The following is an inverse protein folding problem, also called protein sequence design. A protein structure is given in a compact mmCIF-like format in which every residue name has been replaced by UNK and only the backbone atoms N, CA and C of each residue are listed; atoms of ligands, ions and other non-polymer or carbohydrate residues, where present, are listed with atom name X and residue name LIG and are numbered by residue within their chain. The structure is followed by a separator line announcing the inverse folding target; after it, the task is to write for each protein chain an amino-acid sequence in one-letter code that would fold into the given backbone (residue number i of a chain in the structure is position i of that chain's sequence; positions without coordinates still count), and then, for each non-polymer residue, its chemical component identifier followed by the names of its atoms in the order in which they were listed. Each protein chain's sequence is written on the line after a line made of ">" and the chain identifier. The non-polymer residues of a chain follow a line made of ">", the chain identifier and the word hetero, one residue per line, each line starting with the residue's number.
data_IF_725854747009
#
_entry.id   IF_725854747009
#
_cell.length_a   1.000
_cell.length_b   1.000
_cell.length_c   1.000
_cell.angle_alpha   90.00
_cell.angle_beta   90.00
_cell.angle_gamma   90.00
#
_symmetry.space_group_name_H-M   'P 1'
#
loop_
_entity.id
_entity.type
_entity.pdbx_description
1 polymer ?
#
# COMPACT_ATOMS: atom_id res chain seq x y z
N UNK A 1 -9.55 -35.95 -49.78
CA UNK A 1 -10.38 -34.75 -51.05
C UNK A 1 -9.33 -33.81 -50.73
N UNK A 2 -8.50 -33.22 -50.86
CA UNK A 2 -7.59 -31.81 -50.10
C UNK A 2 -8.23 -30.41 -50.86
N UNK A 3 -8.94 -30.19 -50.08
CA UNK A 3 -9.86 -28.89 -50.62
C UNK A 3 -8.51 -27.25 -51.12
N UNK A 4 -8.26 -27.00 -52.14
CA UNK A 4 -7.46 -25.96 -52.69
C UNK A 4 -8.68 -24.63 -52.56
N UNK A 5 -7.98 -23.93 -52.19
CA UNK A 5 -8.44 -22.39 -52.06
C UNK A 5 -7.06 -21.04 -53.19
N UNK A 6 -7.85 -20.58 -54.15
CA UNK A 6 -7.12 -19.59 -54.99
C UNK A 6 -6.75 -18.83 -54.42
N UNK A 7 -5.46 -17.56 -54.20
CA UNK A 7 -5.10 -16.44 -54.38
C UNK A 7 -4.97 -15.43 -55.75
N UNK A 8 -5.01 -15.03 -56.48
CA UNK A 8 -4.80 -13.31 -55.42
C UNK A 8 -5.48 -12.35 -55.97
N UNK A 9 -5.64 -11.04 -55.32
CA UNK A 9 -5.96 -10.02 -56.18
C UNK A 9 -5.17 -8.53 -55.43
N UNK A 10 -4.56 -8.01 -56.53
CA UNK A 10 -3.67 -6.08 -55.72
C UNK A 10 -4.16 -5.22 -56.19
N UNK A 11 -3.56 -4.80 -54.80
CA UNK A 11 -3.13 -2.74 -55.20
C UNK A 11 -2.55 -2.44 -54.22
N UNK A 12 -1.83 -1.66 -53.77
CA UNK A 12 -0.61 -0.85 -53.77
C UNK A 12 -1.01 0.54 -53.71
N UNK A 13 -0.17 1.72 -52.83
CA UNK A 13 0.39 2.67 -52.72
C UNK A 13 -0.20 3.52 -52.58
N UNK A 14 0.23 4.57 -51.30
CA UNK A 14 0.04 5.65 -50.98
C UNK A 14 0.79 6.51 -49.76
N UNK A 15 2.28 6.53 -50.49
CA UNK A 15 3.06 7.44 -49.56
C UNK A 15 3.16 9.02 -50.15
N UNK A 16 2.57 9.55 -49.37
CA UNK A 16 3.26 11.08 -49.57
C UNK A 16 3.98 11.84 -48.39
N UNK A 17 5.03 12.28 -48.53
CA UNK A 17 6.08 12.74 -47.42
C UNK A 17 5.99 14.20 -47.03
N UNK A 18 6.48 14.34 -46.27
CA UNK A 18 7.28 16.23 -45.64
C UNK A 18 6.54 17.30 -45.93
N UNK A 19 6.51 18.53 -45.05
CA UNK A 19 7.90 19.43 -44.80
C UNK A 19 7.29 20.03 -43.70
N UNK A 20 9.06 20.86 -43.74
CA UNK A 20 9.06 21.48 -42.28
C UNK A 20 8.30 22.73 -42.35
N UNK A 21 8.17 23.53 -41.08
CA UNK A 21 8.11 24.66 -40.73
C UNK A 21 8.78 25.29 -39.32
N UNK A 22 9.93 26.40 -39.73
CA UNK A 22 10.57 26.92 -38.24
C UNK A 22 10.28 28.54 -37.68
N UNK A 23 10.47 28.71 -36.79
CA UNK A 23 10.59 29.71 -36.29
C UNK A 23 9.74 30.50 -35.94
N UNK A 24 9.72 31.06 -34.40
CA UNK A 24 9.95 32.38 -34.03
C UNK A 24 9.62 32.17 -32.35
N UNK A 25 11.03 33.11 -31.97
CA UNK A 25 10.87 34.25 -31.21
C UNK A 25 9.92 34.76 -30.21
N UNK A 26 9.57 34.48 -28.32
CA UNK A 26 9.22 35.29 -28.03
C UNK A 26 10.01 35.33 -26.16
N UNK A 27 11.13 36.23 -26.23
CA UNK A 27 11.83 36.25 -25.03
C UNK A 27 10.53 37.29 -23.92
N UNK A 28 11.05 36.94 -23.04
CA UNK A 28 9.71 37.71 -21.86
C UNK A 28 10.54 37.47 -20.70
N UNK A 29 11.78 38.05 -20.56
CA UNK A 29 12.65 38.48 -19.35
C UNK A 29 12.27 39.18 -18.70
N UNK A 30 11.57 39.48 -17.57
CA UNK A 30 11.43 40.80 -16.92
C UNK A 30 11.90 40.39 -15.35
N UNK A 31 13.23 41.05 -15.26
CA UNK A 31 13.75 41.06 -13.53
C UNK A 31 13.20 42.11 -12.96
N UNK A 32 13.37 41.96 -11.70
CA UNK A 32 13.01 43.36 -10.35
C UNK A 32 12.42 42.95 -9.18
N UNK A 33 12.93 42.56 -8.48
CA UNK A 33 13.16 42.89 -7.27
C UNK A 33 12.13 43.58 -6.46
N UNK A 34 11.22 42.96 -5.55
CA UNK A 34 10.68 43.66 -4.73
C UNK A 34 11.29 43.29 -2.73
N UNK A 35 12.40 43.46 -2.50
CA UNK A 35 12.87 43.42 -1.20
C UNK A 35 12.07 44.11 0.13
N UNK A 36 11.25 43.83 0.55
CA UNK A 36 10.23 44.45 1.86
C UNK A 36 10.78 43.47 2.86
N UNK A 37 12.28 44.41 3.28
CA UNK A 37 12.43 45.18 4.37
C UNK A 37 11.54 44.38 5.55
N UNK A 38 12.33 43.58 6.43
CA UNK A 38 11.92 43.27 7.86
C UNK A 38 12.85 44.00 8.51
N UNK A 39 12.37 45.14 9.20
CA UNK A 39 13.32 45.59 10.08
C UNK A 39 12.70 45.54 11.29
N UNK A 40 13.30 45.01 12.35
CA UNK A 40 13.38 44.88 13.64
C UNK A 40 12.66 46.28 14.07
N UNK A 41 12.34 45.68 15.53
CA UNK A 41 12.38 46.19 16.56
C UNK A 41 11.65 45.67 17.91
N UNK A 42 12.47 45.78 19.20
CA UNK A 42 12.34 44.70 20.49
C UNK A 42 11.20 45.53 21.00
N UNK A 43 10.35 44.51 21.78
CA UNK A 43 9.68 44.82 23.17
C UNK A 43 9.16 44.00 23.73
N UNK A 44 9.63 43.89 25.55
CA UNK A 44 8.90 43.52 26.90
C UNK A 44 8.26 42.34 27.11
N UNK A 45 9.02 41.09 27.36
CA UNK A 45 8.58 40.51 28.73
C UNK A 45 7.33 40.61 29.24
N UNK A 46 6.41 39.36 29.22
CA UNK A 46 6.00 39.04 30.35
C UNK A 46 5.82 37.55 30.86
N UNK A 47 6.37 37.59 31.88
CA UNK A 47 5.97 35.66 32.29
C UNK A 47 4.65 35.65 32.56
N UNK A 48 4.04 34.68 31.72
CA UNK A 48 2.65 34.12 32.74
C UNK A 48 3.26 32.16 32.23
N UNK A 49 3.41 31.61 33.50
CA UNK A 49 3.18 30.36 33.84
C UNK A 49 2.07 29.63 33.23
N UNK A 50 2.19 28.65 32.17
CA UNK A 50 1.53 27.73 31.81
C UNK A 50 1.30 26.78 31.91
N UNK A 51 0.38 26.47 33.14
CA UNK A 51 0.03 24.94 33.60
C UNK A 51 0.20 23.91 32.71
N UNK A 52 1.07 22.74 32.90
CA UNK A 52 0.87 21.52 32.02
C UNK A 52 -0.31 20.74 32.50
N UNK A 53 -1.75 20.84 31.76
CA UNK A 53 -2.86 20.29 32.15
C UNK A 53 -3.61 19.73 31.01
N UNK A 54 -3.20 18.25 30.59
CA UNK A 54 -3.64 17.39 30.13
C UNK A 54 -3.19 16.13 30.13
N UNK A 55 -3.92 15.78 31.42
CA UNK A 55 -3.15 14.45 32.41
C UNK A 55 -4.25 13.56 31.25
N UNK A 56 -3.45 12.94 30.85
CA UNK A 56 -3.75 11.62 30.41
C UNK A 56 -3.84 10.61 31.31
N UNK A 57 -4.82 10.28 31.69
CA UNK A 57 -5.38 9.48 32.87
C UNK A 57 -4.42 7.98 32.28
N UNK A 58 -3.88 7.24 33.22
CA UNK A 58 -2.84 6.37 32.80
C UNK A 58 -3.70 4.79 32.97
N UNK A 59 -5.04 4.81 32.55
CA UNK A 59 -6.02 3.93 33.10
C UNK A 59 -6.73 3.14 31.33
N UNK A 60 -6.59 3.80 30.59
CA UNK A 60 -6.70 2.91 29.23
C UNK A 60 -6.11 2.97 27.94
N UNK A 61 -4.96 3.65 28.39
CA UNK A 61 -3.15 3.07 27.37
C UNK A 61 -3.39 1.04 27.10
N UNK A 62 -3.62 0.90 28.01
CA UNK A 62 -2.82 -0.78 28.20
C UNK A 62 -3.25 -1.90 27.12
N UNK A 63 -4.59 -2.00 27.10
CA UNK A 63 -5.58 -2.60 26.45
C UNK A 63 -5.26 -2.33 24.90
N UNK A 64 -5.19 -1.48 24.29
CA UNK A 64 -4.77 -0.78 22.67
C UNK A 64 -3.35 -0.91 22.21
N UNK A 65 -2.75 -1.16 23.69
CA UNK A 65 -0.96 -1.21 22.93
C UNK A 65 -1.04 -2.69 22.99
N UNK A 66 -1.65 -3.25 23.75
CA UNK A 66 -1.72 -4.88 23.62
C UNK A 66 -2.03 -5.62 22.63
N UNK A 67 -3.59 -4.83 21.95
CA UNK A 67 -4.08 -5.18 20.90
C UNK A 67 -3.31 -5.07 19.85
N UNK A 68 -2.04 -3.80 19.78
CA UNK A 68 -1.49 -3.24 18.90
C UNK A 68 0.39 -4.50 18.30
N UNK A 69 0.22 -4.87 20.23
CA UNK A 69 1.41 -6.07 19.72
C UNK A 69 1.23 -6.99 19.63
N UNK A 70 -0.35 -7.70 20.01
CA UNK A 70 -0.73 -8.55 19.38
C UNK A 70 -0.77 -8.67 17.61
N UNK A 71 -1.06 -7.90 16.68
CA UNK A 71 -1.31 -7.16 15.30
C UNK A 71 -0.01 -7.12 14.82
N UNK A 72 1.13 -6.71 15.45
CA UNK A 72 2.65 -7.13 15.34
C UNK A 72 2.96 -8.48 15.37
N UNK A 73 3.13 -8.81 16.13
CA UNK A 73 3.59 -10.37 16.37
C UNK A 73 2.45 -11.30 15.93
N UNK A 74 1.92 -11.26 15.27
CA UNK A 74 1.12 -11.47 14.03
C UNK A 74 1.58 -11.52 12.30
N UNK A 75 1.87 -10.08 12.73
CA UNK A 75 2.66 -9.65 11.21
C UNK A 75 4.12 -10.01 11.26
N UNK A 76 4.92 -10.26 12.38
CA UNK A 76 6.19 -11.02 12.69
C UNK A 76 6.14 -12.36 11.77
N UNK A 77 5.03 -13.30 12.72
CA UNK A 77 4.49 -14.55 12.90
C UNK A 77 4.67 -15.04 11.30
N UNK A 78 4.01 -14.08 10.09
CA UNK A 78 3.39 -14.22 9.17
C UNK A 78 4.87 -14.10 8.13
N UNK A 79 5.61 -12.95 8.60
CA UNK A 79 7.19 -12.90 8.08
C UNK A 79 8.24 -13.75 8.36
N UNK A 80 8.05 -15.17 9.00
CA UNK A 80 8.76 -15.90 9.11
C UNK A 80 8.20 -16.82 8.62
N UNK A 81 7.09 -17.18 7.50
CA UNK A 81 6.64 -17.80 6.99
C UNK A 81 7.55 -18.50 5.65
N UNK A 82 7.33 -19.63 5.33
CA UNK A 82 8.75 -20.16 4.81
C UNK A 82 8.73 -19.68 2.62
N UNK A 83 7.37 -18.77 2.49
CA UNK A 83 6.94 -18.41 1.49
C UNK A 83 7.23 -16.53 1.58
N UNK A 84 7.15 -16.27 2.89
CA UNK A 84 7.10 -14.58 3.11
C UNK A 84 8.08 -14.04 2.25
N UNK A 85 9.27 -14.62 1.73
CA UNK A 85 10.13 -13.11 0.97
C UNK A 85 9.56 -12.77 -0.47
N UNK A 86 8.57 -13.27 -0.81
CA UNK A 86 7.71 -12.67 -1.86
C UNK A 86 7.32 -11.84 -1.84
N UNK A 87 6.56 -11.36 -0.43
CA UNK A 87 6.29 -10.51 0.34
C UNK A 87 6.25 -9.46 1.27
N UNK A 88 8.01 -9.57 1.90
CA UNK A 88 8.27 -8.59 2.95
C UNK A 88 8.48 -7.57 2.30
N UNK A 89 8.11 -7.04 1.30
CA UNK A 89 9.01 -5.82 0.10
C UNK A 89 8.17 -5.44 -0.66
N UNK A 90 7.57 -4.03 -1.41
CA UNK A 90 7.05 -4.07 -2.20
C UNK A 90 7.72 -4.44 -3.34
N UNK A 91 7.10 -5.29 -4.43
CA UNK A 91 7.24 -5.80 -5.20
C UNK A 91 7.98 -4.78 -6.35
N UNK A 92 9.22 -5.00 -7.10
CA UNK A 92 10.03 -4.17 -7.98
C UNK A 92 9.85 -4.99 -9.28
N UNK A 93 9.26 -4.00 -10.34
CA UNK A 93 8.96 -3.88 -11.32
C UNK A 93 10.18 -4.59 -12.15
N UNK A 94 11.26 -4.19 -11.95
CA UNK A 94 12.22 -5.17 -12.34
C UNK A 94 11.98 -6.64 -12.95
N UNK A 95 11.80 -6.99 -11.98
CA UNK A 95 11.25 -8.55 -11.58
C UNK A 95 9.64 -8.76 -12.22
N UNK A 96 9.06 -7.76 -12.02
CA UNK A 96 7.75 -8.02 -12.55
C UNK A 96 7.57 -6.67 -13.46
N UNK A 97 7.48 -6.68 -14.75
CA UNK A 97 7.50 -5.80 -15.64
C UNK A 97 6.08 -5.42 -15.76
N UNK A 98 5.51 -4.17 -15.89
CA UNK A 98 3.81 -3.48 -16.12
C UNK A 98 3.30 -4.09 -14.62
N UNK A 99 3.72 -4.27 -13.42
CA UNK A 99 3.14 -4.84 -12.62
C UNK A 99 2.23 -3.38 -11.65
N UNK A 100 2.48 -2.34 -11.88
CA UNK A 100 2.12 -1.40 -11.38
C UNK A 100 0.56 -0.56 -11.93
N UNK A 101 0.53 -0.81 -13.10
CA UNK A 101 -0.01 -0.81 -14.58
C UNK A 101 -1.26 -1.46 -14.50
N UNK A 102 -1.13 -2.97 -13.89
CA UNK A 102 -2.30 -3.88 -13.60
C UNK A 102 -2.87 -4.32 -12.26
N UNK A 103 -2.16 -4.07 -10.86
CA UNK A 103 -2.32 -3.74 -9.28
C UNK A 103 -2.20 -2.52 -9.15
N UNK A 104 -3.44 -1.90 -8.88
CA UNK A 104 -3.68 -0.39 -8.53
C UNK A 104 -3.16 -0.18 -6.89
N UNK A 105 -3.70 -1.48 -6.40
CA UNK A 105 -3.39 -1.53 -4.59
C UNK A 105 -2.39 -1.99 -4.02
N UNK A 106 -0.84 -1.54 -4.54
CA UNK A 106 0.28 -2.98 -3.87
C UNK A 106 0.36 -2.99 -2.25
N UNK A 107 0.55 -3.93 -2.17
CA UNK A 107 0.29 -4.28 -0.47
C UNK A 107 1.44 -5.36 -0.23
N UNK A 108 2.01 -5.43 0.68
CA UNK A 108 3.27 -6.02 0.82
C UNK A 108 3.54 -5.80 2.72
N UNK A 109 3.99 -7.18 3.44
CA UNK A 109 3.97 -6.81 4.78
C UNK A 109 4.99 -6.03 5.30
N UNK A 110 5.88 -5.04 4.73
CA UNK A 110 6.80 -4.03 5.30
C UNK A 110 5.56 -3.13 5.57
N UNK A 111 4.74 -2.48 4.63
CA UNK A 111 3.70 -1.72 4.43
C UNK A 111 2.54 -1.97 5.33
N UNK A 112 1.95 -3.34 5.81
CA UNK A 112 0.97 -3.68 7.01
C UNK A 112 1.70 -3.85 8.18
N UNK A 113 3.40 -3.79 8.25
CA UNK A 113 3.84 -3.60 9.73
C UNK A 113 3.98 -1.96 10.07
N UNK A 114 4.06 -1.09 9.02
CA UNK A 114 3.69 0.27 9.44
C UNK A 114 2.42 0.56 9.72
N UNK A 115 1.11 0.49 8.83
CA UNK A 115 -0.45 0.02 9.23
C UNK A 115 -0.40 0.07 10.73
N UNK A 116 -0.13 -1.05 11.17
CA UNK A 116 0.29 -1.60 12.73
C UNK A 116 0.65 -0.32 13.34
N UNK A 117 1.48 0.27 12.86
CA UNK A 117 2.34 1.16 13.97
C UNK A 117 1.41 2.73 13.52
N UNK A 118 0.26 2.81 12.68
CA UNK A 118 -0.51 4.01 12.40
C UNK A 118 -1.37 3.65 13.30
N UNK A 119 -2.23 2.77 13.62
CA UNK A 119 -3.26 2.11 14.05
C UNK A 119 -4.54 2.61 13.29
N UNK A 120 -5.68 3.69 13.61
CA UNK A 120 -6.81 4.19 13.50
C UNK A 120 -6.51 4.96 12.94
N UNK A 121 -5.32 5.54 12.20
CA UNK A 121 -4.69 6.81 11.22
C UNK A 121 -5.53 5.83 9.91
N UNK A 122 -5.61 7.20 8.74
CA UNK A 122 -5.58 6.57 7.53
C UNK A 122 -4.53 5.62 6.76
N UNK A 123 -5.11 4.56 6.34
CA UNK A 123 -4.36 3.35 5.96
C UNK A 123 -3.44 2.74 7.23
N UNK A 124 -3.74 2.68 8.23
CA UNK A 124 -3.52 2.42 9.27
C UNK A 124 -4.26 0.76 9.43
N UNK A 125 -3.59 -0.30 10.35
CA UNK A 125 -4.06 -1.24 10.55
C UNK A 125 -4.32 -1.41 12.40
N UNK A 126 -5.71 -1.58 12.83
CA UNK A 126 -5.93 -1.39 13.89
C UNK A 126 -6.64 -2.20 14.76
N UNK A 127 -7.61 -3.59 13.76
CA UNK A 127 -8.55 -4.47 13.68
C UNK A 127 -7.45 -5.65 13.41
N UNK A 128 -8.40 -7.41 13.76
CA UNK A 128 -7.98 -8.03 12.90
C UNK A 128 -8.62 -8.49 11.99
N UNK A 129 -10.06 -8.03 11.68
CA UNK A 129 -10.27 -7.56 10.56
C UNK A 129 -9.87 -7.35 9.63
N UNK A 130 -9.00 -5.58 9.54
CA UNK A 130 -8.17 -5.15 8.66
C UNK A 130 -6.97 -6.12 8.15
N UNK A 131 -6.52 -6.35 9.34
CA UNK A 131 -5.28 -6.93 9.35
C UNK A 131 -5.66 -8.03 7.57
N UNK A 132 -6.53 -9.30 8.40
CA UNK A 132 -7.18 -9.93 7.45
C UNK A 132 -7.33 -9.31 5.52
N UNK A 133 -8.38 -8.21 5.84
CA UNK A 133 -8.57 -7.65 4.26
C UNK A 133 -7.13 -7.31 3.72
N UNK A 134 -6.72 -6.38 4.08
CA UNK A 134 -5.07 -6.77 3.97
C UNK A 134 -4.40 -7.48 3.07
N UNK A 135 -4.26 -8.64 4.26
CA UNK A 135 -3.87 -9.79 3.95
C UNK A 135 -4.57 -10.61 2.36
N UNK A 136 -5.55 -10.71 2.02
CA UNK A 136 -6.47 -11.03 1.25
C UNK A 136 -6.26 -10.45 -0.02
N UNK A 137 -6.04 -8.84 0.15
CA UNK A 137 -5.53 -8.03 -1.14
C UNK A 137 -4.19 -8.22 -1.01
N UNK A 138 -3.20 -8.61 -0.27
CA UNK A 138 -1.76 -8.77 -0.69
C UNK A 138 -1.62 -9.97 -1.54
N UNK A 139 -2.41 -11.13 -1.08
CA UNK A 139 -2.30 -12.56 -2.46
C UNK A 139 -3.41 -12.71 -2.88
N UNK A 140 -4.48 -11.48 -3.33
CA UNK A 140 -5.10 -11.55 -4.20
C UNK A 140 -4.29 -10.58 -5.48
N UNK A 141 -3.54 -9.78 -5.45
CA UNK A 141 -2.71 -8.89 -6.23
C UNK A 141 -1.74 -9.93 -6.85
N UNK A 142 -1.07 -10.91 -5.88
CA UNK A 142 0.05 -11.84 -6.43
C UNK A 142 -0.78 -12.69 -7.17
N UNK A 143 -1.70 -13.89 -7.00
CA UNK A 143 -2.44 -14.08 -7.58
C UNK A 143 -3.34 -14.04 -8.98
N UNK A 144 -3.57 -12.77 -9.10
CA UNK A 144 -4.23 -11.96 -10.45
C UNK A 144 -3.31 -11.86 -11.34
N UNK A 145 -1.82 -10.82 -10.79
CA UNK A 145 -0.79 -10.48 -11.94
C UNK A 145 -0.40 -12.23 -12.14
N UNK A 146 0.06 -12.76 -11.79
CA UNK A 146 1.12 -14.17 -11.67
C UNK A 146 -0.08 -15.20 -12.54
N UNK A 147 1.01 -16.13 -13.19
CA UNK A 147 -0.12 -16.97 -14.02
C UNK A 147 0.10 -18.41 -12.79
N UNK A 148 -1.52 -18.77 -12.91
CA UNK A 148 -1.18 -20.25 -12.18
C UNK A 148 -0.50 -21.02 -12.36
N UNK A 149 0.20 -21.58 -13.22
CA UNK A 149 1.31 -22.32 -13.56
C UNK A 149 2.69 -21.96 -12.92
N UNK A 150 2.83 -21.13 -12.48
CA UNK A 150 3.88 -20.24 -11.89
C UNK A 150 4.28 -20.53 -10.75
N UNK A 151 5.45 -20.53 -10.57
CA UNK A 151 6.02 -21.38 -9.09
C UNK A 151 5.58 -20.41 -7.95
N UNK A 152 5.74 -18.95 -8.78
CA UNK A 152 5.40 -17.69 -7.20
C UNK A 152 3.53 -17.83 -7.08
N UNK A 153 3.13 -18.14 -8.01
CA UNK A 153 1.53 -18.60 -8.17
C UNK A 153 1.28 -20.03 -7.28
N UNK A 154 1.86 -20.63 -7.16
CA UNK A 154 1.86 -21.86 -6.27
C UNK A 154 1.53 -21.33 -5.02
N UNK A 155 3.71 -21.17 -4.54
CA UNK A 155 3.82 -20.32 -3.39
C UNK A 155 2.95 -19.28 -2.37
N UNK A 156 2.33 -18.42 -3.28
CA UNK A 156 1.44 -17.54 -2.97
C UNK A 156 0.32 -18.21 -2.59
N UNK A 157 -0.31 -19.05 -3.42
CA UNK A 157 -1.88 -19.57 -3.11
C UNK A 157 -1.53 -20.45 -1.96
N UNK A 158 -0.34 -21.46 -1.36
CA UNK A 158 -0.11 -21.94 -0.62
C UNK A 158 -0.25 -21.48 1.21
N UNK A 159 0.72 -20.15 0.90
CA UNK A 159 0.77 -19.13 1.98
C UNK A 159 -0.99 -18.46 2.63
N UNK A 160 -1.02 -18.03 1.41
CA UNK A 160 -2.35 -17.61 1.50
C UNK A 160 -3.87 -18.39 2.15
N UNK A 161 -3.74 -19.70 1.73
CA UNK A 161 -4.42 -20.79 2.48
C UNK A 161 -4.35 -20.89 4.30
N UNK A 162 -2.78 -21.16 3.90
CA UNK A 162 -2.22 -20.78 5.76
C UNK A 162 -2.49 -20.27 6.49
N UNK A 163 -2.10 -18.92 6.04
CA UNK A 163 -2.25 -17.05 6.73
C UNK A 163 -3.78 -17.18 7.23
N UNK A 164 -4.32 -16.81 6.05
CA UNK A 164 -5.92 -16.49 6.00
C UNK A 164 -6.41 -17.27 7.11
N UNK A 165 -6.17 -18.69 7.08
CA UNK A 165 -7.03 -19.76 7.92
C UNK A 165 -6.98 -19.51 9.15
N UNK A 166 -5.15 -19.32 9.36
CA UNK A 166 -5.10 -18.82 10.93
C UNK A 166 -5.11 -17.84 12.00
N UNK A 167 -5.43 -16.39 10.28
CA UNK A 167 -6.08 -15.03 11.07
C UNK A 167 -7.32 -15.50 11.14
N UNK A 168 -8.16 -16.26 10.53
CA UNK A 168 -9.50 -16.41 10.55
C UNK A 168 -10.09 -17.45 12.22
N UNK A 169 -9.31 -18.20 12.48
CA UNK A 169 -9.32 -18.66 13.67
C UNK A 169 -8.90 -17.61 14.65
N UNK A 170 -7.79 -16.47 14.91
CA UNK A 170 -7.89 -15.77 15.97
C UNK A 170 -8.97 -14.59 15.96
N UNK A 171 -9.92 -14.53 14.74
CA UNK A 171 -11.23 -13.51 14.28
C UNK A 171 -11.80 -14.11 15.32
N UNK A 172 -12.22 -15.50 14.98
CA UNK A 172 -13.84 -16.10 15.96
C UNK A 172 -12.89 -16.44 17.15
N UNK A 173 -12.42 -16.74 17.85
CA UNK A 173 -11.75 -16.67 19.10
C UNK A 173 -11.95 -15.81 19.98
N UNK A 174 -11.17 -14.28 19.20
CA UNK A 174 -11.32 -13.32 20.30
C UNK A 174 -13.00 -12.61 20.48
N UNK A 175 -13.64 -13.21 19.07
CA UNK A 175 -15.40 -12.71 19.35
C UNK A 175 -16.21 -13.71 20.30
N UNK A 176 -15.54 -14.81 20.33
CA UNK A 176 -16.33 -16.10 21.17
C UNK A 176 -15.89 -15.36 22.64
N UNK A 177 -14.85 -15.00 22.87
CA UNK A 177 -14.81 -14.44 24.53
C UNK A 177 -15.32 -13.30 24.96
N UNK A 178 -16.19 -12.03 23.58
CA UNK A 178 -16.74 -11.10 23.83
C UNK A 178 -17.83 -11.47 24.27
N UNK A 179 -18.44 -12.67 24.10
CA UNK A 179 -20.02 -13.19 24.27
C UNK A 179 -19.83 -13.60 25.71
N UNK A 180 -18.65 -14.67 26.16
CA UNK A 180 -18.75 -15.07 27.41
C UNK A 180 -18.75 -13.96 28.66
N UNK A 181 -18.43 -13.12 28.47
CA UNK A 181 -18.32 -12.04 29.65
C UNK A 181 -20.21 -11.06 30.07
N UNK A 182 -21.21 -11.49 29.08
CA UNK A 182 -22.55 -11.08 29.15
C UNK A 182 -23.42 -12.14 29.56
N UNK A 183 -23.30 -12.76 30.88
CA UNK A 183 -24.63 -13.49 30.99
C UNK A 183 -25.09 -12.60 32.91
N UNK A 184 -26.17 -12.63 32.74
CA UNK A 184 -26.97 -11.78 33.55
C UNK A 184 -27.01 -12.66 34.85
#
# INVERSE_FOLDING_TARGET
>A
MKEECPTPSSRDDGMTQSEAGTDAHADGELDEAGADHCVSEQGSTYSEDRPPCATESPGKRSSCQDFRKLLRDICNDIAGHKYAELFLRPVNEKFAPHYYSVVKRPVDLQTLRRGVSRGVSRGGVDTLETLNHQLMLMFQNALMFNNADSQVYQEARAMQREVLQHVQMLIDEVQSRDQSGSSP
#
